data_IF_906152085676
#
_entry.id   IF_906152085676
#
_cell.length_a   1.000
_cell.length_b   1.000
_cell.length_c   1.000
_cell.angle_alpha   90.00
_cell.angle_beta   90.00
_cell.angle_gamma   90.00
#
_symmetry.space_group_name_H-M   'P 1'
#
loop_
_entity.id
_entity.type
_entity.pdbx_description
1 polymer ?
#
# COMPACT_ATOMS: atom_id res chain seq x y z
N UNK A 1 -30.57 -53.58 -34.07
CA UNK A 1 -29.71 -54.61 -35.74
C UNK A 1 -28.40 -54.58 -35.15
N UNK A 2 -27.74 -55.12 -34.35
CA UNK A 2 -27.04 -56.24 -34.63
C UNK A 2 -25.38 -55.64 -34.33
N UNK A 3 -24.61 -56.09 -33.65
CA UNK A 3 -24.31 -57.18 -32.99
C UNK A 3 -22.46 -57.59 -33.38
N UNK A 4 -21.27 -57.34 -32.61
CA UNK A 4 -21.00 -58.35 -32.13
C UNK A 4 -19.54 -58.83 -32.90
N UNK A 5 -17.93 -58.90 -32.78
CA UNK A 5 -18.12 -59.35 -31.64
C UNK A 5 -16.49 -59.43 -31.54
N UNK A 6 -15.84 -59.61 -30.17
CA UNK A 6 -15.31 -60.24 -29.52
C UNK A 6 -13.59 -61.02 -30.18
N UNK A 7 -12.67 -60.85 -29.03
CA UNK A 7 -11.88 -61.90 -28.81
C UNK A 7 -10.19 -62.09 -28.98
N UNK A 8 -9.91 -61.70 -28.18
CA UNK A 8 -8.65 -62.73 -27.32
C UNK A 8 -7.51 -62.93 -28.00
N UNK A 9 -6.15 -62.99 -27.53
CA UNK A 9 -5.36 -63.89 -27.26
C UNK A 9 -3.94 -63.45 -27.21
N UNK A 10 -3.55 -63.07 -25.65
CA UNK A 10 -2.41 -63.94 -25.03
C UNK A 10 -1.37 -64.58 -25.66
N UNK A 11 -0.07 -64.57 -24.81
CA UNK A 11 0.96 -65.04 -24.62
C UNK A 11 1.60 -65.44 -25.71
N UNK A 12 3.24 -64.75 -25.64
CA UNK A 12 4.83 -65.71 -25.14
C UNK A 12 6.02 -64.87 -24.88
N UNK A 13 6.14 -65.63 -23.44
CA UNK A 13 7.61 -65.00 -23.44
C UNK A 13 8.83 -65.66 -24.04
N UNK A 14 9.97 -65.09 -24.60
CA UNK A 14 10.92 -65.78 -24.22
C UNK A 14 12.53 -64.67 -24.35
N UNK A 15 13.09 -65.29 -23.45
CA UNK A 15 14.24 -64.36 -22.39
C UNK A 15 15.77 -65.10 -23.32
N UNK A 16 16.47 -63.41 -23.79
CA UNK A 16 17.44 -63.74 -24.29
C UNK A 16 18.67 -63.02 -23.85
N UNK A 17 19.54 -63.15 -22.91
CA UNK A 17 20.39 -62.52 -22.48
C UNK A 17 21.45 -62.02 -23.46
N UNK A 18 22.02 -60.82 -23.40
CA UNK A 18 23.29 -60.85 -23.96
C UNK A 18 24.35 -59.71 -23.51
N UNK A 19 25.19 -60.11 -23.08
CA UNK A 19 25.82 -59.24 -22.32
C UNK A 19 26.70 -58.19 -23.30
N UNK A 20 27.05 -56.96 -23.32
CA UNK A 20 27.42 -55.66 -24.00
C UNK A 20 28.23 -54.81 -23.09
N UNK A 21 29.59 -54.75 -23.56
CA UNK A 21 30.91 -53.86 -22.73
C UNK A 21 30.14 -52.45 -22.85
N UNK A 22 30.42 -52.11 -21.21
CA UNK A 22 30.41 -50.39 -21.27
C UNK A 22 31.62 -49.33 -21.35
N UNK A 23 31.40 -48.96 -22.93
CA UNK A 23 32.62 -48.51 -23.15
C UNK A 23 32.16 -46.77 -22.64
N UNK A 24 32.74 -46.43 -21.22
CA UNK A 24 32.63 -44.81 -20.86
C UNK A 24 33.24 -43.67 -21.59
N UNK A 25 32.43 -43.05 -22.03
CA UNK A 25 32.77 -41.64 -22.59
C UNK A 25 32.42 -40.83 -22.06
N UNK A 26 33.24 -40.12 -21.17
CA UNK A 26 33.27 -38.72 -20.34
C UNK A 26 32.70 -37.59 -20.97
N UNK A 27 31.78 -36.79 -21.51
CA UNK A 27 31.35 -35.87 -21.64
C UNK A 27 31.36 -34.78 -20.65
N UNK A 28 32.78 -34.39 -20.99
CA UNK A 28 32.45 -32.99 -20.28
C UNK A 28 31.50 -31.85 -20.30
N UNK A 29 30.76 -32.36 -19.78
CA UNK A 29 29.38 -31.41 -19.54
C UNK A 29 30.20 -29.78 -19.13
N UNK A 30 29.92 -28.41 -19.23
CA UNK A 30 29.90 -27.24 -19.03
C UNK A 30 28.72 -27.25 -18.52
N UNK A 31 28.48 -27.42 -17.07
CA UNK A 31 27.52 -27.03 -16.47
C UNK A 31 27.66 -25.80 -16.05
N UNK A 32 26.73 -24.81 -16.94
CA UNK A 32 26.81 -23.29 -16.18
C UNK A 32 25.76 -23.11 -15.25
N UNK A 33 26.29 -22.92 -14.22
CA UNK A 33 25.70 -23.26 -12.33
C UNK A 33 25.07 -21.90 -12.76
N UNK A 34 23.55 -21.40 -13.04
CA UNK A 34 23.22 -20.44 -12.65
C UNK A 34 23.00 -20.51 -10.73
N UNK A 35 23.87 -19.29 -10.75
CA UNK A 35 23.39 -19.02 -9.45
C UNK A 35 22.00 -18.47 -9.49
N UNK A 36 21.22 -18.82 -8.59
CA UNK A 36 20.18 -18.27 -8.03
C UNK A 36 20.55 -17.43 -7.12
N UNK A 37 20.87 -15.82 -7.04
CA UNK A 37 21.29 -15.41 -6.08
C UNK A 37 19.77 -15.01 -5.14
N UNK A 38 19.81 -16.34 -4.25
CA UNK A 38 18.73 -15.46 -3.15
C UNK A 38 19.35 -14.13 -2.63
N UNK A 39 18.27 -13.59 -2.38
CA UNK A 39 18.61 -12.11 -2.12
C UNK A 39 18.54 -12.68 -0.38
N UNK A 40 19.70 -12.41 0.06
CA UNK A 40 19.75 -12.73 1.64
C UNK A 40 19.01 -11.62 2.36
N UNK A 41 18.05 -11.86 3.32
CA UNK A 41 17.81 -11.24 4.41
C UNK A 41 18.58 -10.22 4.61
N UNK A 42 18.21 -8.70 4.69
CA UNK A 42 18.86 -7.88 5.21
C UNK A 42 19.84 -8.10 6.52
N UNK A 43 20.66 -7.75 6.24
CA UNK A 43 21.72 -7.73 7.82
C UNK A 43 21.07 -6.74 9.19
N UNK A 44 20.57 -7.39 10.09
CA UNK A 44 20.27 -6.23 11.45
C UNK A 44 21.47 -5.20 11.35
N UNK A 45 21.10 -3.84 11.11
CA UNK A 45 21.87 -2.84 11.39
C UNK A 45 22.75 -2.84 13.06
N UNK A 46 23.54 -2.62 12.92
CA UNK A 46 24.31 -1.79 14.80
C UNK A 46 23.57 -0.19 15.00
N UNK A 47 23.50 0.18 13.99
CA UNK A 47 23.35 1.18 14.13
C UNK A 47 21.85 2.07 13.20
N UNK A 48 21.11 2.91 13.47
CA UNK A 48 20.07 3.49 12.72
C UNK A 48 21.07 4.46 11.83
N UNK A 49 20.68 4.44 10.18
CA UNK A 49 20.98 5.00 9.43
C UNK A 49 20.27 4.78 7.82
N UNK A 50 20.80 5.86 7.16
CA UNK A 50 20.19 6.12 5.78
C UNK A 50 20.96 5.94 4.66
N UNK A 51 20.98 4.96 3.90
CA UNK A 51 21.34 4.56 2.63
C UNK A 51 20.94 4.99 1.21
N UNK A 52 21.19 5.87 0.25
CA UNK A 52 20.75 6.23 -1.04
C UNK A 52 21.42 5.43 -1.97
N UNK A 53 20.56 4.58 -3.16
CA UNK A 53 20.93 3.88 -4.22
C UNK A 53 19.93 4.48 -5.17
N UNK A 54 20.45 4.36 -6.70
CA UNK A 54 19.61 4.75 -7.54
C UNK A 54 18.42 3.40 -8.12
N UNK A 55 17.52 3.64 -7.86
CA UNK A 55 16.30 2.53 -7.95
C UNK A 55 16.01 2.70 -9.58
N UNK A 56 16.40 3.65 -10.44
CA UNK A 56 16.00 3.46 -11.99
C UNK A 56 15.59 4.80 -12.71
N UNK A 57 15.59 4.56 -13.75
CA UNK A 57 15.51 5.86 -14.45
C UNK A 57 14.39 5.84 -15.75
N UNK A 58 13.35 7.34 -15.40
CA UNK A 58 12.19 7.29 -16.27
C UNK A 58 12.89 7.06 -18.30
N UNK A 59 12.00 7.11 -18.60
CA UNK A 59 12.13 7.24 -19.99
C UNK A 59 12.73 8.19 -20.72
N UNK A 60 12.40 9.84 -20.10
CA UNK A 60 12.89 10.82 -20.33
C UNK A 60 14.71 11.33 -19.83
N UNK A 61 15.17 9.77 -18.94
CA UNK A 61 16.06 9.69 -18.40
C UNK A 61 15.99 10.53 -17.05
N UNK A 62 15.39 11.06 -16.31
CA UNK A 62 15.11 11.61 -14.93
C UNK A 62 15.06 10.32 -14.23
N UNK A 63 16.48 10.27 -12.96
CA UNK A 63 16.57 9.12 -12.11
C UNK A 63 15.87 9.37 -10.96
N UNK A 64 15.51 8.21 -10.52
CA UNK A 64 14.64 7.87 -9.67
C UNK A 64 15.39 7.23 -8.30
N UNK A 65 15.82 7.49 -7.25
CA UNK A 65 16.69 6.81 -5.98
C UNK A 65 15.90 6.32 -5.44
N UNK A 66 16.18 5.31 -4.71
CA UNK A 66 16.10 4.68 -3.24
C UNK A 66 16.79 5.02 -1.62
N UNK A 67 16.00 5.49 -1.46
CA UNK A 67 16.45 5.63 0.13
C UNK A 67 16.03 4.57 1.22
N UNK A 68 17.41 3.92 1.57
CA UNK A 68 17.01 2.49 2.35
C UNK A 68 17.22 3.34 4.39
N UNK A 69 15.94 2.95 5.16
CA UNK A 69 16.14 3.64 6.45
C UNK A 69 16.10 2.12 7.14
N UNK A 70 17.43 2.26 8.36
CA UNK A 70 17.33 1.25 8.94
C UNK A 70 17.77 1.73 10.44
N UNK A 71 17.14 0.57 11.57
CA UNK A 71 17.10 1.34 12.53
C UNK A 71 17.97 0.08 13.16
N UNK A 72 17.98 0.15 14.91
CA UNK A 72 19.27 -0.39 15.34
C UNK A 72 18.04 -2.00 15.73
N UNK A 73 17.05 -2.09 15.42
CA UNK A 73 16.00 -3.03 16.29
C UNK A 73 15.38 -3.92 15.05
N UNK A 74 16.48 -3.76 14.08
CA UNK A 74 16.23 -4.91 12.65
C UNK A 74 15.26 -4.76 12.21
N UNK A 75 14.74 -2.99 11.70
CA UNK A 75 13.35 -2.96 10.97
C UNK A 75 14.10 -2.42 9.99
N UNK A 76 14.03 -2.07 8.33
CA UNK A 76 14.26 -1.83 7.05
C UNK A 76 13.19 -1.48 6.71
N UNK A 77 13.09 0.10 6.16
CA UNK A 77 11.80 0.60 5.38
C UNK A 77 12.73 1.06 3.94
N UNK A 78 11.86 0.70 2.68
CA UNK A 78 13.19 1.20 1.80
C UNK A 78 12.03 2.06 1.33
N UNK A 79 12.45 3.52 0.73
CA UNK A 79 11.18 4.70 -0.02
C UNK A 79 12.23 5.60 -1.65
N UNK A 80 11.45 5.25 -2.47
CA UNK A 80 12.09 5.81 -3.22
C UNK A 80 11.38 7.05 -3.62
N UNK A 81 12.12 8.00 -4.87
CA UNK A 81 11.89 9.19 -5.24
C UNK A 81 10.59 9.21 -6.14
N UNK A 82 9.90 8.88 -6.68
CA UNK A 82 8.97 8.13 -7.53
C UNK A 82 8.03 8.24 -6.37
N UNK A 83 7.22 9.14 -6.60
CA UNK A 83 5.85 8.86 -5.76
C UNK A 83 6.12 9.01 -4.46
N UNK A 84 7.02 9.47 -3.66
CA UNK A 84 7.60 9.41 -2.44
C UNK A 84 7.06 7.78 -1.59
N UNK A 85 7.32 7.01 -2.59
CA UNK A 85 6.37 5.34 -2.49
C UNK A 85 7.72 4.71 -1.19
N UNK A 86 6.33 3.95 -0.51
CA UNK A 86 7.18 3.27 0.43
C UNK A 86 7.34 1.69 -0.39
N UNK A 87 8.31 1.33 -0.67
CA UNK A 87 8.53 -0.10 -1.15
C UNK A 87 8.72 -1.49 -0.90
N UNK A 88 9.72 -1.51 0.19
CA UNK A 88 9.42 -2.09 1.38
C UNK A 88 9.74 -1.97 2.72
N UNK A 89 8.75 -2.90 4.04
CA UNK A 89 8.97 -2.54 5.25
C UNK A 89 9.22 -4.05 5.86
N UNK A 90 10.56 -3.94 6.12
CA UNK A 90 11.07 -5.50 6.56
C UNK A 90 10.69 -5.38 8.29
N UNK A 91 10.03 -6.32 9.00
CA UNK A 91 9.69 -6.83 10.52
C UNK A 91 10.11 -7.46 11.21
N UNK A 92 10.95 -7.82 12.16
CA UNK A 92 10.75 -9.00 12.24
C UNK A 92 9.75 -10.13 13.05
N UNK A 93 9.52 -10.71 13.04
CA UNK A 93 8.34 -11.67 13.98
C UNK A 93 8.98 -12.20 15.15
N UNK A 94 8.01 -12.95 15.83
CA UNK A 94 8.02 -13.27 17.49
C UNK A 94 9.55 -14.29 17.47
N UNK A 95 10.34 -15.04 16.26
CA UNK A 95 11.48 -15.67 15.58
C UNK A 95 12.93 -14.78 15.82
N UNK A 96 12.32 -13.60 15.38
CA UNK A 96 13.46 -12.18 15.16
C UNK A 96 13.50 -12.58 13.39
N UNK A 97 12.87 -13.38 12.78
CA UNK A 97 13.37 -13.53 11.50
C UNK A 97 12.31 -12.48 10.40
N UNK A 98 12.96 -11.32 10.29
CA UNK A 98 12.33 -10.64 8.66
C UNK A 98 11.42 -10.87 8.09
N UNK A 99 10.65 -10.21 7.61
CA UNK A 99 9.67 -10.36 5.98
C UNK A 99 9.65 -8.65 5.78
N UNK A 100 9.58 -8.77 4.33
CA UNK A 100 8.68 -7.96 3.99
C UNK A 100 7.01 -7.40 4.10
N UNK A 101 6.55 -6.77 4.96
CA UNK A 101 5.18 -6.63 4.44
C UNK A 101 4.58 -5.77 4.15
N UNK A 102 4.78 -5.10 3.26
CA UNK A 102 4.14 -4.70 2.02
C UNK A 102 4.48 -4.83 0.58
N UNK A 103 2.92 -4.59 -0.04
CA UNK A 103 3.53 -5.31 -1.72
C UNK A 103 4.06 -4.27 -2.28
N UNK A 104 4.23 -4.52 -3.41
CA UNK A 104 5.05 -4.06 -4.65
C UNK A 104 5.68 -4.13 -5.37
N UNK A 105 6.67 -3.84 -6.27
CA UNK A 105 7.26 -4.13 -7.50
C UNK A 105 9.35 -4.39 -7.10
N UNK A 106 9.76 -5.14 -7.53
CA UNK A 106 11.20 -5.17 -7.57
C UNK A 106 11.66 -3.99 -8.17
N UNK A 107 11.07 -3.45 -9.14
CA UNK A 107 11.86 -2.52 -10.32
C UNK A 107 10.88 -1.10 -10.55
N UNK A 108 11.39 -0.26 -10.58
CA UNK A 108 10.63 1.09 -11.20
C UNK A 108 9.65 0.95 -11.97
N UNK A 109 9.86 0.38 -13.45
CA UNK A 109 9.04 -0.41 -14.33
C UNK A 109 7.44 -0.67 -13.65
N UNK A 110 7.58 -1.48 -12.94
CA UNK A 110 5.96 -1.78 -11.99
C UNK A 110 5.59 -0.69 -11.59
N UNK A 111 6.29 0.64 -10.67
CA UNK A 111 5.57 1.92 -10.67
C UNK A 111 5.37 2.99 -11.38
N UNK A 112 5.96 2.63 -12.70
CA UNK A 112 5.82 3.68 -13.64
C UNK A 112 4.11 3.14 -14.06
N UNK A 113 4.12 2.35 -14.64
CA UNK A 113 2.74 2.23 -15.08
C UNK A 113 1.74 1.90 -14.25
N UNK A 114 0.22 1.07 -14.93
CA UNK A 114 -1.05 1.50 -14.63
C UNK A 114 -0.57 0.38 -13.03
N UNK A 115 -1.27 0.91 -11.96
CA UNK A 115 -1.07 0.07 -10.89
C UNK A 115 -1.98 0.65 -9.18
N UNK A 116 -2.69 -0.77 -8.70
CA UNK A 116 -3.16 0.14 -7.62
C UNK A 116 -2.23 1.64 -6.25
N UNK A 117 -1.70 1.91 -6.79
CA UNK A 117 -0.74 2.85 -5.94
C UNK A 117 0.46 2.60 -5.10
N UNK A 118 0.40 1.19 -4.88
CA UNK A 118 1.12 0.29 -3.91
C UNK A 118 2.33 1.53 -3.46
N UNK A 119 1.98 1.45 -2.12
CA UNK A 119 3.52 2.24 -1.20
C UNK A 119 3.39 3.65 -1.32
N UNK A 120 2.67 4.52 -2.41
CA UNK A 120 2.98 5.45 -2.93
C UNK A 120 2.02 6.92 -1.75
N UNK A 121 2.64 8.07 -1.62
CA UNK A 121 2.10 9.39 -1.08
C UNK A 121 0.89 9.72 -2.30
N UNK A 122 -0.36 10.20 -1.79
CA UNK A 122 -1.48 9.79 -2.54
C UNK A 122 -1.46 11.52 -2.13
N UNK A 123 -2.36 11.97 -3.66
CA UNK A 123 -2.66 13.54 -2.97
C UNK A 123 -2.74 14.27 -4.45
N UNK A 124 -2.90 15.75 -4.83
CA UNK A 124 -3.56 16.72 -3.70
C UNK A 124 -4.30 16.21 -2.74
N UNK A 125 -5.63 15.27 -3.29
CA UNK A 125 -6.73 14.50 -2.30
C UNK A 125 -6.97 13.06 -3.12
N UNK A 126 -6.78 12.66 -1.93
CA UNK A 126 -6.70 11.57 -1.88
C UNK A 126 -8.17 10.80 -1.77
N UNK A 127 -8.73 9.68 -2.04
CA UNK A 127 -9.35 8.73 -2.66
C UNK A 127 -10.56 9.27 -3.53
N UNK A 128 -12.03 9.42 -3.65
CA UNK A 128 -12.46 10.13 -4.29
C UNK A 128 -12.93 11.22 -4.49
N UNK A 129 -13.07 12.13 -5.80
CA UNK A 129 -13.67 13.04 -5.99
C UNK A 129 -15.26 13.19 -6.66
N UNK A 130 -16.31 13.38 -5.92
CA UNK A 130 -17.32 12.96 -6.91
C UNK A 130 -17.78 13.88 -8.69
N UNK A 131 -18.04 13.50 -9.46
CA UNK A 131 -17.71 13.53 -10.96
C UNK A 131 -16.40 14.55 -11.47
N UNK A 132 -15.67 14.42 -10.49
CA UNK A 132 -14.46 15.42 -10.62
C UNK A 132 -14.25 17.03 -10.70
N UNK A 133 -15.54 16.97 -9.54
CA UNK A 133 -15.99 18.60 -9.77
C UNK A 133 -16.21 18.93 -8.25
N UNK A 134 -15.57 20.22 -7.73
CA UNK A 134 -16.19 21.05 -6.48
C UNK A 134 -15.72 22.52 -6.89
N UNK A 135 -16.40 23.35 -5.97
CA UNK A 135 -16.86 24.96 -5.68
C UNK A 135 -16.04 25.20 -4.61
N UNK A 136 -15.12 26.36 -4.90
CA UNK A 136 -14.45 27.04 -4.13
C UNK A 136 -14.12 28.31 -4.67
N UNK A 137 -14.74 29.52 -3.65
CA UNK A 137 -14.79 30.84 -3.58
C UNK A 137 -15.51 30.72 -5.06
N UNK A 138 -16.73 30.37 -4.75
CA UNK A 138 -18.07 31.02 -5.74
C UNK A 138 -17.33 30.03 -7.42
N UNK A 139 -16.02 29.23 -7.55
CA UNK A 139 -15.52 28.68 -8.93
C UNK A 139 -15.50 27.52 -8.77
N UNK A 140 -16.09 26.94 -9.95
CA UNK A 140 -16.45 25.22 -10.05
C UNK A 140 -15.01 25.52 -10.82
N UNK A 141 -14.04 24.19 -10.45
CA UNK A 141 -12.96 23.56 -10.44
C UNK A 141 -13.16 22.21 -11.27
N UNK A 142 -12.65 21.53 -12.06
CA UNK A 142 -12.91 20.43 -12.28
C UNK A 142 -12.03 19.66 -12.60
N UNK A 143 -11.28 18.00 -11.97
CA UNK A 143 -10.78 17.35 -12.24
C UNK A 143 -10.50 16.09 -13.60
N UNK A 144 -9.47 15.91 -13.44
CA UNK A 144 -9.43 14.44 -14.41
C UNK A 144 -10.77 13.27 -13.95
N UNK A 145 -11.42 12.46 -15.13
CA UNK A 145 -12.06 11.34 -14.25
C UNK A 145 -11.20 10.43 -14.83
N UNK A 146 -10.72 10.00 -13.91
CA UNK A 146 -9.47 9.03 -14.05
C UNK A 146 -10.15 7.41 -13.56
N UNK A 147 -11.23 7.67 -12.79
CA UNK A 147 -12.05 6.49 -11.95
C UNK A 147 -14.16 6.68 -12.66
N UNK A 148 -14.51 6.72 -13.75
CA UNK A 148 -15.67 7.24 -13.97
C UNK A 148 -16.88 6.52 -13.17
N UNK A 149 -17.50 7.56 -12.81
CA UNK A 149 -18.05 8.88 -13.23
C UNK A 149 -17.10 9.56 -12.24
N UNK A 150 -16.06 9.46 -11.36
CA UNK A 150 -15.13 10.14 -10.70
C UNK A 150 -14.20 10.42 -10.86
N UNK A 151 -13.64 11.15 -10.08
CA UNK A 151 -11.84 11.42 -10.36
C UNK A 151 -11.43 10.69 -8.57
N UNK A 152 -10.32 9.70 -8.81
CA UNK A 152 -9.47 9.13 -7.71
C UNK A 152 -8.28 9.54 -7.88
N UNK A 153 -7.75 9.90 -6.44
CA UNK A 153 -6.21 9.95 -6.29
C UNK A 153 -5.40 11.20 -7.30
N UNK A 154 -6.64 12.01 -7.25
CA UNK A 154 -6.24 13.20 -8.11
C UNK A 154 -5.31 12.95 -9.49
N UNK A 155 -6.14 11.67 -10.17
CA UNK A 155 -5.94 11.68 -11.55
C UNK A 155 -4.31 11.16 -11.85
N UNK A 156 -4.05 11.06 -12.97
CA UNK A 156 -3.03 10.10 -13.71
C UNK A 156 -1.57 10.80 -13.63
N UNK A 157 -1.44 12.05 -12.72
CA UNK A 157 -0.28 12.42 -12.82
C UNK A 157 -0.16 13.02 -11.43
N UNK A 158 -1.06 13.05 -10.77
CA UNK A 158 -1.24 13.07 -8.50
C UNK A 158 0.12 12.63 -8.24
N UNK A 159 0.57 13.45 -7.50
CA UNK A 159 1.27 13.37 -6.47
C UNK A 159 2.67 11.76 -6.54
N UNK A 160 1.24 10.93 -6.52
CA UNK A 160 1.75 9.40 -6.77
C UNK A 160 2.68 9.13 -7.94
N UNK A 161 2.73 10.38 -8.93
CA UNK A 161 4.08 9.99 -10.10
C UNK A 161 4.70 10.76 -10.33
N UNK A 162 4.55 11.92 -9.43
CA UNK A 162 5.61 12.86 -9.10
C UNK A 162 7.50 11.77 -9.02
N UNK A 163 7.86 12.58 -9.30
CA UNK A 163 9.43 12.38 -8.62
C UNK A 163 9.57 13.78 -7.87
N UNK A 164 9.69 13.44 -6.79
CA UNK A 164 10.36 14.03 -5.74
C UNK A 164 11.60 14.30 -5.11
N UNK A 165 11.94 15.46 -4.83
CA UNK A 165 13.58 15.72 -4.16
C UNK A 165 13.31 15.02 -3.07
N UNK A 166 14.29 14.52 -2.37
CA UNK A 166 14.53 13.89 -1.18
C UNK A 166 15.88 13.70 -0.65
N UNK A 167 16.22 14.52 0.47
CA UNK A 167 16.91 14.74 1.32
C UNK A 167 16.96 13.87 2.99
N UNK A 168 18.08 13.03 3.29
CA UNK A 168 18.55 12.80 4.69
C UNK A 168 18.26 13.83 5.40
N UNK A 169 17.55 13.11 7.02
CA UNK A 169 17.28 14.32 8.04
C UNK A 169 17.97 13.73 9.22
N UNK A 170 19.35 14.31 9.66
CA UNK A 170 19.81 13.66 10.83
C UNK A 170 19.18 14.16 11.77
N UNK A 171 18.86 12.63 13.11
CA UNK A 171 17.59 12.46 13.65
C UNK A 171 18.29 11.20 14.88
N UNK A 172 18.25 11.72 15.80
CA UNK A 172 18.84 10.95 17.04
C UNK A 172 17.96 9.74 17.01
N UNK A 173 18.13 8.00 17.02
CA UNK A 173 17.80 7.13 17.20
C UNK A 173 17.10 6.82 16.39
N UNK A 174 16.83 7.29 14.98
CA UNK A 174 16.08 7.11 13.53
C UNK A 174 17.05 7.35 12.58
N UNK A 175 16.17 6.99 11.66
CA UNK A 175 16.61 7.30 10.11
C UNK A 175 15.55 8.21 9.39
N UNK A 176 15.85 9.08 8.98
CA UNK A 176 14.82 9.69 8.51
C UNK A 176 15.18 10.64 6.51
N UNK A 177 13.69 10.53 6.37
CA UNK A 177 14.45 11.46 4.73
C UNK A 177 13.45 11.81 4.61
N UNK A 178 13.34 13.18 4.37
CA UNK A 178 12.04 14.17 3.82
C UNK A 178 12.19 14.40 2.66
N UNK A 179 10.86 13.71 1.91
CA UNK A 179 10.84 14.25 0.35
C UNK A 179 10.05 15.51 0.37
N UNK A 180 10.25 16.15 -1.19
CA UNK A 180 9.29 17.55 -1.27
C UNK A 180 9.31 17.74 -2.52
N UNK A 181 8.01 18.53 -2.89
CA UNK A 181 7.38 18.70 -4.02
C UNK A 181 6.63 20.28 -4.11
N UNK A 182 7.27 20.53 -5.19
CA UNK A 182 6.10 21.69 -5.59
C UNK A 182 5.31 21.24 -6.69
N UNK A 183 3.80 21.10 -6.56
CA UNK A 183 2.53 20.76 -7.41
C UNK A 183 2.39 22.37 -7.99
N UNK A 184 2.38 22.85 -8.92
CA UNK A 184 2.19 24.17 -9.75
C UNK A 184 0.87 24.33 -9.66
N UNK A 185 0.19 25.88 -9.75
CA UNK A 185 -1.28 25.96 -9.98
C UNK A 185 -1.51 25.49 -11.51
N UNK A 186 -2.80 24.77 -11.02
CA UNK A 186 -3.62 24.36 -12.26
C UNK A 186 -3.39 22.80 -12.42
N UNK A 187 -1.86 22.75 -11.32
CA UNK A 187 -1.98 20.86 -11.68
C UNK A 187 -3.30 19.72 -11.28
N UNK A 188 -3.70 18.68 -12.01
CA UNK A 188 -4.30 17.36 -12.15
C UNK A 188 -5.93 18.96 -12.10
N UNK A 189 -5.67 19.87 -12.51
CA UNK A 189 -6.94 20.61 -11.88
C UNK A 189 -7.26 21.89 -10.79
N UNK A 190 -6.41 21.14 -9.84
CA UNK A 190 -6.38 22.15 -8.98
C UNK A 190 -5.83 23.49 -8.73
N UNK A 191 -6.26 24.40 -7.91
CA UNK A 191 -6.21 25.71 -7.86
C UNK A 191 -4.78 25.92 -7.15
N UNK A 192 -3.88 26.91 -7.71
CA UNK A 192 -3.26 27.68 -6.40
C UNK A 192 -1.59 26.64 -6.67
N UNK A 193 0.03 26.80 -6.42
CA UNK A 193 1.08 26.24 -6.27
C UNK A 193 1.03 25.74 -5.22
N UNK A 194 1.13 24.11 -4.64
CA UNK A 194 1.48 23.63 -3.19
C UNK A 194 2.55 23.22 -3.38
N UNK A 195 3.05 23.45 -2.17
CA UNK A 195 4.67 23.18 -1.92
C UNK A 195 4.15 22.06 -0.87
N UNK A 196 4.88 20.73 -0.78
CA UNK A 196 4.24 19.85 0.02
C UNK A 196 5.51 18.92 0.20
N UNK A 197 5.69 18.47 1.69
CA UNK A 197 6.86 17.14 1.88
C UNK A 197 5.76 16.42 3.06
N UNK A 198 7.04 15.30 2.63
CA UNK A 198 6.60 14.33 3.42
C UNK A 198 7.63 13.36 4.23
N UNK A 199 7.60 13.30 5.72
CA UNK A 199 9.19 13.22 5.84
C UNK A 199 8.86 11.33 6.40
N UNK A 200 9.58 10.69 6.13
CA UNK A 200 9.60 8.86 6.49
C UNK A 200 11.06 8.91 7.80
N UNK A 201 10.46 8.41 8.69
CA UNK A 201 11.40 8.19 10.32
C UNK A 201 10.82 7.11 10.62
N UNK A 202 12.34 6.16 10.55
CA UNK A 202 12.31 4.44 11.03
C UNK A 202 12.74 5.16 12.34
N UNK A 203 12.00 5.09 13.65
CA UNK A 203 12.37 4.81 15.01
C UNK A 203 13.11 3.95 15.05
N UNK A 204 14.12 3.60 16.71
CA UNK A 204 14.74 2.51 17.12
C UNK A 204 13.70 1.97 17.89
N UNK A 205 12.29 2.33 18.21
CA UNK A 205 11.32 1.77 18.87
C UNK A 205 10.35 0.81 17.68
N UNK A 206 11.01 0.69 16.47
CA UNK A 206 10.36 0.44 15.40
C UNK A 206 8.69 0.90 14.65
N UNK A 207 8.99 2.40 14.87
CA UNK A 207 7.55 3.05 14.50
C UNK A 207 8.30 3.85 12.76
N UNK A 208 7.36 3.57 12.23
CA UNK A 208 7.46 4.30 10.91
C UNK A 208 6.40 5.64 10.92
N UNK A 209 6.96 6.26 11.13
CA UNK A 209 6.60 7.86 10.77
C UNK A 209 6.37 8.57 9.79
N UNK A 210 5.31 8.92 9.38
CA UNK A 210 4.80 9.46 7.92
C UNK A 210 4.23 11.28 8.73
N UNK A 211 4.85 12.45 8.78
CA UNK A 211 4.83 13.73 8.96
C UNK A 211 4.44 14.22 7.34
N UNK A 212 3.55 15.12 7.07
CA UNK A 212 3.29 15.63 5.96
C UNK A 212 3.35 17.23 6.38
N UNK A 213 3.78 17.70 5.88
CA UNK A 213 3.46 19.61 5.44
C UNK A 213 3.04 20.52 4.41
N UNK A 214 2.18 21.05 4.48
CA UNK A 214 1.68 21.40 3.06
C UNK A 214 1.44 22.49 3.11
N UNK A 215 2.20 23.73 2.12
CA UNK A 215 1.26 25.44 1.89
C UNK A 215 1.31 25.60 0.23
N UNK A 216 0.38 26.52 0.71
CA UNK A 216 -0.63 27.58 -0.83
C UNK A 216 -0.35 28.83 -1.00
N UNK A 217 0.11 28.96 -2.34
CA UNK A 217 0.05 30.78 -2.60
C UNK A 217 -1.32 30.81 -2.50
N UNK A 218 -2.54 30.12 -3.09
CA UNK A 218 -3.73 29.90 -3.34
C UNK A 218 -4.70 29.24 -2.41
N UNK A 219 -5.86 29.39 -1.73
CA UNK A 219 -7.09 28.21 -1.38
C UNK A 219 -7.00 27.13 -2.44
N UNK A 220 -6.87 26.10 -1.77
CA UNK A 220 -7.24 24.68 -2.12
C UNK A 220 -7.12 23.58 -1.41
N UNK A 221 -7.80 22.37 -2.32
CA UNK A 221 -7.95 21.32 -1.37
C UNK A 221 -6.82 20.42 -1.13
N UNK A 222 -6.50 19.68 0.25
CA UNK A 222 -5.42 18.79 0.65
C UNK A 222 -5.96 17.94 1.45
N UNK A 223 -5.49 16.46 0.95
CA UNK A 223 -5.96 15.54 1.84
C UNK A 223 -5.11 14.49 1.22
N UNK A 224 -3.59 14.16 2.39
CA UNK A 224 -2.61 13.35 1.98
C UNK A 224 -2.99 11.98 2.65
N UNK A 225 -2.45 11.11 2.01
CA UNK A 225 -2.16 10.18 2.82
C UNK A 225 -0.93 9.05 2.11
N UNK A 226 -1.01 7.80 2.92
CA UNK A 226 -0.10 6.69 1.93
C UNK A 226 -1.07 5.75 2.00
N UNK A 227 -0.70 5.13 0.79
CA UNK A 227 -1.41 3.67 0.22
C UNK A 227 -0.37 2.50 0.05
N UNK A 228 0.05 2.11 1.33
CA UNK A 228 0.40 1.35 1.41
C UNK A 228 -0.41 -0.13 2.05
N UNK A 229 0.02 -1.24 0.94
CA UNK A 229 -1.06 -2.61 1.18
C UNK A 229 0.04 -3.63 2.07
N UNK A 230 -0.61 -3.38 3.66
CA UNK A 230 0.19 -4.25 4.27
C UNK A 230 -0.27 -5.78 4.24
N UNK A 231 0.55 -6.71 4.63
CA UNK A 231 0.52 -8.38 4.91
C UNK A 231 1.29 -8.60 6.08
N UNK A 232 1.09 -8.61 6.93
CA UNK A 232 1.98 -8.92 8.08
C UNK A 232 2.21 -10.41 8.14
N UNK A 233 1.32 -11.39 7.69
CA UNK A 233 2.36 -12.32 7.69
C UNK A 233 2.93 -13.33 6.26
N UNK A 234 3.13 -12.06 5.44
CA UNK A 234 3.72 -12.19 4.80
C UNK A 234 3.31 -13.38 3.48
N UNK A 235 1.99 -13.99 3.73
CA UNK A 235 1.14 -14.93 3.42
C UNK A 235 0.66 -14.75 2.14
N UNK A 236 -0.36 -15.59 1.09
CA UNK A 236 -1.62 -14.86 0.40
C UNK A 236 -2.20 -14.11 0.29
N UNK A 237 -3.26 -14.12 1.44
CA UNK A 237 -4.04 -13.29 1.94
C UNK A 237 -4.01 -12.46 3.32
N UNK A 238 -5.00 -12.08 3.62
CA UNK A 238 -4.85 -11.12 5.13
C UNK A 238 -6.14 -11.36 5.52
N UNK A 239 -6.74 -12.53 5.22
CA UNK A 239 -7.99 -13.26 5.66
C UNK A 239 -7.86 -13.54 7.33
N UNK A 240 -6.97 -14.26 7.27
CA UNK A 240 -6.73 -14.87 9.33
C UNK A 240 -6.32 -13.64 9.78
N UNK A 241 -5.50 -12.19 9.37
CA UNK A 241 -5.35 -10.78 9.96
C UNK A 241 -6.34 -10.84 11.26
N UNK A 242 -5.91 -10.18 12.40
CA UNK A 242 -6.98 -9.77 13.05
C UNK A 242 -6.86 -8.48 13.26
N UNK A 243 -8.36 -7.55 12.90
CA UNK A 243 -8.32 -6.21 12.75
C UNK A 243 -9.13 -5.37 14.27
N UNK A 244 -8.59 -4.64 14.75
CA UNK A 244 -9.53 -3.29 15.40
C UNK A 244 -9.33 -2.24 14.78
N UNK A 245 -10.43 -1.65 14.88
CA UNK A 245 -10.73 -0.24 14.20
C UNK A 245 -11.02 0.90 15.46
N UNK A 246 -10.58 1.71 15.83
CA UNK A 246 -11.24 2.81 17.07
C UNK A 246 -11.70 3.70 16.21
N UNK A 247 -13.28 3.55 16.01
CA UNK A 247 -14.37 3.76 15.23
C UNK A 247 -15.46 3.61 15.43
N UNK A 248 -16.70 4.30 15.81
CA UNK A 248 -18.13 4.17 16.22
C UNK A 248 -18.70 4.07 14.68
N UNK A 249 -18.55 4.66 13.85
CA UNK A 249 -18.87 4.64 12.51
C UNK A 249 -18.13 5.07 11.33
N UNK A 250 -19.00 4.96 10.27
CA UNK A 250 -18.34 5.06 8.75
C UNK A 250 -19.11 5.76 7.54
N UNK A 251 -18.68 6.22 6.51
CA UNK A 251 -19.52 7.07 5.36
C UNK A 251 -19.58 6.12 4.68
N UNK A 252 -21.74 5.86 4.19
CA UNK A 252 -21.80 5.22 3.24
C UNK A 252 -21.47 5.94 2.28
N UNK A 253 -21.58 5.01 1.06
CA UNK A 253 -21.33 5.37 -0.26
C UNK A 253 -22.12 4.55 -1.48
N UNK A 254 -22.52 5.54 -2.48
CA UNK A 254 -23.48 5.29 -3.43
C UNK A 254 -22.73 4.29 -4.06
N UNK A 255 -23.28 3.99 -5.48
CA UNK A 255 -22.61 2.57 -6.21
C UNK A 255 -21.45 3.13 -7.03
N UNK A 256 -20.87 4.36 -6.73
CA UNK A 256 -19.61 4.91 -7.36
C UNK A 256 -18.75 4.99 -6.67
N UNK A 257 -18.75 4.47 -5.25
CA UNK A 257 -17.97 4.52 -4.21
C UNK A 257 -17.58 5.95 -3.53
N UNK A 258 -18.41 7.11 -3.94
CA UNK A 258 -18.83 8.19 -3.34
C UNK A 258 -19.65 8.45 -2.30
N UNK A 259 -19.07 9.12 -0.96
CA UNK A 259 -19.95 9.30 0.25
C UNK A 259 -21.16 9.58 0.16
N UNK A 260 -22.53 9.36 0.46
CA UNK A 260 -23.82 9.94 0.45
C UNK A 260 -24.00 11.14 1.48
N UNK A 261 -22.99 11.78 2.30
CA UNK A 261 -23.19 12.52 3.19
C UNK A 261 -23.43 12.15 4.47
N UNK A 262 -23.80 11.36 4.73
CA UNK A 262 -24.29 10.69 5.99
C UNK A 262 -22.88 9.86 6.96
N UNK A 263 -23.18 9.97 7.91
CA UNK A 263 -22.53 9.07 8.94
C UNK A 263 -23.16 7.82 9.65
N UNK A 264 -22.99 6.74 9.33
CA UNK A 264 -23.77 5.18 10.15
C UNK A 264 -22.83 4.56 11.07
N UNK A 265 -23.69 4.09 12.01
CA UNK A 265 -22.98 3.28 13.38
C UNK A 265 -22.22 2.44 12.50
N UNK A 266 -21.63 1.61 13.10
CA UNK A 266 -20.90 0.33 12.39
C UNK A 266 -21.69 -0.68 13.44
N UNK A 267 -21.83 -0.80 14.89
CA UNK A 267 -22.32 -1.62 15.56
C UNK A 267 -23.28 -2.30 14.93
N UNK A 268 -23.71 -3.22 15.06
CA UNK A 268 -24.09 -4.45 14.75
C UNK A 268 -24.45 -5.07 12.94
N UNK A 269 -23.44 -3.97 11.89
CA UNK A 269 -22.90 -4.66 10.94
C UNK A 269 -21.45 -5.59 10.38
N UNK A 270 -21.76 -5.59 9.21
CA UNK A 270 -20.30 -6.33 8.63
C UNK A 270 -18.84 -5.52 9.08
N UNK A 271 -19.02 -4.24 8.85
CA UNK A 271 -17.94 -3.34 9.21
C UNK A 271 -17.56 -3.08 10.87
N UNK A 272 -18.48 -3.88 11.69
CA UNK A 272 -18.11 -3.51 13.37
C UNK A 272 -16.81 -4.01 13.62
N UNK A 273 -15.62 -3.57 13.72
CA UNK A 273 -14.14 -3.56 13.94
C UNK A 273 -13.95 -3.07 15.38
N UNK A 274 -14.72 -2.99 16.46
CA UNK A 274 -14.84 -2.13 17.48
C UNK A 274 -14.17 -2.99 18.63
N UNK A 275 -14.26 -4.47 17.89
CA UNK A 275 -13.73 -5.16 18.91
C UNK A 275 -12.43 -6.23 17.85
N UNK A 276 -11.37 -6.83 18.19
CA UNK A 276 -10.67 -7.40 17.29
C UNK A 276 -11.14 -8.85 17.02
N UNK A 277 -11.54 -8.69 15.33
CA UNK A 277 -12.12 -9.80 14.56
C UNK A 277 -11.39 -10.16 13.75
N UNK A 278 -11.32 -11.06 12.97
CA UNK A 278 -10.58 -11.66 11.83
C UNK A 278 -11.18 -10.97 10.29
N UNK A 279 -10.58 -10.32 9.78
CA UNK A 279 -10.74 -9.44 8.24
C UNK A 279 -11.56 -10.43 7.74
N UNK A 280 -11.48 -11.79 7.43
CA UNK A 280 -12.60 -12.56 6.96
C UNK A 280 -13.82 -13.05 7.07
N UNK A 281 -13.28 -12.75 8.55
CA UNK A 281 -15.03 -12.93 9.25
C UNK A 281 -16.27 -12.53 8.68
N UNK A 282 -16.91 -11.09 8.56
CA UNK A 282 -17.93 -10.97 7.74
C UNK A 282 -17.54 -10.46 6.50
N UNK A 283 -16.26 -10.70 5.68
CA UNK A 283 -16.22 -10.19 4.75
C UNK A 283 -16.91 -10.62 3.26
N UNK A 284 -17.41 -11.99 3.46
CA UNK A 284 -18.25 -12.47 2.16
C UNK A 284 -19.96 -11.83 2.46
N UNK A 285 -20.31 -11.12 3.53
CA UNK A 285 -21.65 -9.90 3.96
C UNK A 285 -21.31 -9.13 3.58
N UNK A 286 -20.08 -8.24 2.69
CA UNK A 286 -20.13 -6.89 2.27
C UNK A 286 -20.43 -7.41 0.71
N UNK A 287 -21.66 -6.42 0.04
CA UNK A 287 -21.93 -6.99 -1.13
C UNK A 287 -21.51 -6.05 -2.06
N UNK A 288 -21.61 -6.07 -3.08
CA UNK A 288 -20.80 -5.26 -4.48
C UNK A 288 -20.06 -6.02 -5.50
N UNK A 289 -19.10 -5.65 -6.46
CA UNK A 289 -18.66 -6.34 -7.32
C UNK A 289 -17.12 -5.28 -7.34
N UNK A 290 -16.05 -5.77 -6.49
CA UNK A 290 -15.56 -7.37 -6.70
C UNK A 290 -16.13 -7.92 -4.87
N UNK A 291 -16.68 -6.75 -4.25
CA UNK A 291 -16.90 -7.09 -3.01
C UNK A 291 -15.90 -6.83 -2.46
N UNK A 292 -15.58 -6.77 -0.60
CA UNK A 292 -14.79 -7.22 0.30
C UNK A 292 -15.31 -5.38 0.98
N UNK A 293 -14.23 -5.21 1.86
CA UNK A 293 -14.13 -3.73 2.53
C UNK A 293 -13.49 -3.09 1.65
N UNK A 294 -14.08 -2.05 1.43
CA UNK A 294 -13.51 -0.35 0.72
C UNK A 294 -14.21 0.90 1.25
N UNK A 295 -13.97 0.96 2.29
CA UNK A 295 -15.09 1.98 3.64
C UNK A 295 -13.95 2.84 4.21
N UNK A 296 -14.48 4.37 4.63
CA UNK A 296 -13.61 5.37 5.33
C UNK A 296 -14.59 5.04 6.60
N UNK A 297 -13.98 4.95 7.81
CA UNK A 297 -14.22 4.80 9.49
C UNK A 297 -14.18 6.39 9.64
N UNK A 298 -15.06 6.58 10.63
CA UNK A 298 -14.37 8.03 11.21
C UNK A 298 -14.06 7.81 12.54
N UNK A 299 -13.30 7.80 12.79
CA UNK A 299 -12.77 7.82 14.22
C UNK A 299 -12.51 7.72 15.42
N UNK A 300 -12.53 7.63 16.42
CA UNK A 300 -12.85 8.05 17.63
C UNK A 300 -12.24 9.54 18.47
N UNK A 301 -12.35 10.46 19.19
CA UNK A 301 -11.32 11.45 19.07
C UNK A 301 -11.13 12.48 18.55
N UNK A 302 -10.43 13.17 19.04
CA UNK A 302 -10.62 14.49 18.45
C UNK A 302 -9.33 14.61 17.20
N UNK A 303 -9.86 15.50 16.15
CA UNK A 303 -9.02 15.47 14.73
C UNK A 303 -8.17 16.52 15.04
N UNK A 304 -6.83 16.46 14.81
CA UNK A 304 -5.60 16.70 14.91
C UNK A 304 -5.02 16.29 15.87
N UNK A 305 -5.45 15.86 16.90
CA UNK A 305 -4.82 15.24 17.77
C UNK A 305 -4.17 13.30 17.42
N UNK A 306 -3.14 13.00 17.83
CA UNK A 306 -2.30 11.96 17.58
C UNK A 306 -3.58 11.09 18.49
N UNK A 307 -3.79 9.74 17.65
CA UNK A 307 -4.80 8.90 18.32
C UNK A 307 -4.57 7.46 17.37
N UNK A 308 -4.99 6.28 18.49
CA UNK A 308 -5.59 5.53 17.69
C UNK A 308 -6.06 4.83 16.20
N UNK A 309 -5.71 4.71 15.37
CA UNK A 309 -6.88 4.29 14.57
C UNK A 309 -7.55 2.86 14.53
N UNK A 310 -6.20 2.06 14.60
CA UNK A 310 -6.65 0.96 14.01
C UNK A 310 -5.18 -0.17 14.66
N UNK A 311 -5.47 -1.20 15.02
CA UNK A 311 -4.05 -2.67 15.47
C UNK A 311 -4.81 -3.94 14.27
N UNK A 312 -3.66 -4.26 13.54
CA UNK A 312 -3.90 -5.30 13.01
C UNK A 312 -2.55 -6.16 13.85
N UNK A 313 -3.00 -7.64 13.90
CA UNK A 313 -2.10 -8.88 14.45
C UNK A 313 -2.45 -10.03 13.56
N UNK A 314 -1.06 -10.91 13.03
CA UNK A 314 -0.85 -11.63 12.44
C UNK A 314 -0.49 -12.86 13.50
N UNK A 315 -1.91 -13.76 13.66
CA UNK A 315 -1.37 -14.97 14.54
C UNK A 315 -0.54 -15.81 14.10
N UNK A 316 -0.17 -15.86 12.73
CA UNK A 316 0.91 -17.06 12.53
C UNK A 316 2.68 -16.57 12.78
N UNK A 317 2.76 -15.35 12.36
CA UNK A 317 4.11 -14.50 12.28
C UNK A 317 4.37 -13.58 13.97
N UNK A 318 2.85 -13.63 14.98
CA UNK A 318 2.71 -12.94 15.72
C UNK A 318 3.37 -11.23 15.48
N UNK A 319 3.42 -10.58 14.40
CA UNK A 319 3.71 -9.33 14.50
C UNK A 319 2.56 -8.76 14.05
N UNK A 320 2.54 -7.57 15.07
CA UNK A 320 1.07 -6.69 15.34
C UNK A 320 1.76 -5.50 14.85
N UNK A 321 0.56 -4.20 14.46
CA UNK A 321 0.60 -3.00 13.86
C UNK A 321 -0.17 -2.34 14.55
N UNK A 322 0.48 -1.23 15.10
CA UNK A 322 -0.99 -0.45 15.54
C UNK A 322 -0.35 1.07 14.76
N UNK A 323 -1.34 1.29 13.94
CA UNK A 323 -1.72 2.79 13.18
C UNK A 323 -2.60 4.09 14.41
N UNK A 324 -1.26 4.70 14.22
CA UNK A 324 -1.84 5.52 15.01
C UNK A 324 -2.35 7.31 13.65
N UNK A 325 -2.66 8.36 14.02
CA UNK A 325 -3.03 9.69 13.30
C UNK A 325 -3.66 10.49 13.91
N UNK A 326 -3.07 11.78 13.49
CA UNK A 326 -3.80 13.20 13.40
C UNK A 326 -5.18 13.16 12.51
N UNK A 327 -5.49 12.17 11.69
CA UNK A 327 -6.39 12.35 10.87
C UNK A 327 -8.17 11.69 11.58
N UNK A 328 -8.90 12.52 10.95
CA UNK A 328 -10.28 12.13 11.35
C UNK A 328 -10.81 10.79 10.97
N UNK A 329 -10.39 10.30 10.05
CA UNK A 329 -10.72 9.07 9.24
C UNK A 329 -9.57 8.17 8.83
N UNK A 330 -10.17 7.00 8.91
CA UNK A 330 -9.49 6.05 7.89
C UNK A 330 -9.84 4.88 7.12
N UNK A 331 -9.51 4.81 5.81
CA UNK A 331 -10.13 3.93 4.59
C UNK A 331 -9.45 2.99 4.55
N UNK A 332 -10.43 1.83 5.53
CA UNK A 332 -10.03 0.05 5.23
C UNK A 332 -10.60 -0.23 4.16
N UNK A 333 -9.08 -0.91 3.21
CA UNK A 333 -9.36 -1.30 2.04
C UNK A 333 -9.00 -2.96 1.93
N UNK A 334 -9.06 -4.06 1.21
CA UNK A 334 -8.54 -5.34 1.28
C UNK A 334 -8.50 -6.01 -0.14
N UNK A 335 -7.71 -4.93 -0.70
CA UNK A 335 -7.12 -5.56 -1.85
C UNK A 335 -8.18 -6.31 -2.91
N UNK A 336 -9.72 -5.61 -2.83
CA UNK A 336 -10.62 -6.38 -3.58
C UNK A 336 -10.22 -6.32 -5.36
N UNK A 337 -9.95 -5.32 -5.68
CA UNK A 337 -9.48 -5.08 -7.34
C UNK A 337 -8.18 -5.91 -7.61
N UNK A 338 -7.31 -6.95 -6.47
CA UNK A 338 -6.25 -7.30 -7.17
C UNK A 338 -6.85 -8.38 -7.15
N UNK A 339 -6.65 -9.17 -8.92
CA UNK A 339 -6.83 -10.24 -9.68
C UNK A 339 -6.05 -11.73 -10.05
N UNK A 340 -5.07 -11.37 -9.26
CA UNK A 340 -3.89 -12.04 -9.73
C UNK A 340 -2.91 -11.89 -10.87
N UNK A 341 -3.00 -10.69 -12.30
CA UNK A 341 -2.86 -10.60 -12.79
C UNK A 341 -1.37 -9.26 -12.79
N UNK A 342 -1.79 -8.92 -11.97
CA UNK A 342 -0.02 -8.16 -11.17
C UNK A 342 0.94 -8.91 -10.56
N UNK A 343 2.06 -9.19 -11.27
CA UNK A 343 3.13 -9.89 -10.77
C UNK A 343 3.89 -8.96 -10.17
N UNK A 344 4.03 -9.11 -8.82
CA UNK A 344 4.69 -8.18 -7.86
C UNK A 344 6.33 -8.30 -7.17
N UNK A 345 6.66 -8.31 -6.13
CA UNK A 345 8.01 -8.62 -5.66
C UNK A 345 8.08 -10.43 -6.01
N UNK A 346 9.70 -10.16 -6.01
CA UNK A 346 9.76 -12.03 -6.48
C UNK A 346 9.07 -13.12 -7.21
N UNK A 347 8.28 -11.87 -8.19
CA UNK A 347 7.21 -12.34 -9.18
C UNK A 347 5.96 -13.32 -8.88
N UNK A 348 5.58 -12.97 -7.08
CA UNK A 348 4.50 -13.48 -6.30
C UNK A 348 3.38 -12.77 -7.54
N UNK A 349 2.28 -13.42 -7.77
CA UNK A 349 1.14 -12.63 -8.22
C UNK A 349 0.64 -12.28 -7.26
N UNK A 350 -0.11 -11.06 -7.16
CA UNK A 350 -0.96 -10.91 -6.03
C UNK A 350 -2.43 -10.69 -6.18
N UNK A 351 -3.39 -11.82 -5.58
CA UNK A 351 -4.39 -12.06 -5.86
C UNK A 351 -5.34 -11.47 -4.42
N UNK A 352 -7.09 -11.28 -4.69
CA UNK A 352 -7.92 -10.78 -4.29
C UNK A 352 -7.23 -11.19 -2.82
N UNK A 353 -7.59 -10.08 -2.04
CA UNK A 353 -6.85 -10.10 -0.71
C UNK A 353 -6.02 -10.33 -0.17
N UNK A 354 -5.06 -10.07 -1.17
CA UNK A 354 -3.66 -10.32 -1.02
C UNK A 354 -2.57 -9.20 0.07
N UNK A 355 -3.42 -8.25 0.34
CA UNK A 355 -3.34 -7.15 1.30
C UNK A 355 -4.44 -6.11 2.27
N UNK A 356 -3.95 -5.60 2.69
CA UNK A 356 -5.18 -4.25 3.63
C UNK A 356 -4.16 -2.97 2.90
N UNK A 357 -5.15 -2.04 3.22
CA UNK A 357 -4.96 -0.38 3.10
C UNK A 357 -5.22 0.07 4.71
N UNK A 358 -4.65 0.84 5.24
CA UNK A 358 -5.20 1.45 6.31
C UNK A 358 -4.72 3.28 5.85
N UNK A 359 -5.82 3.26 4.70
CA UNK A 359 -5.09 5.15 4.70
C UNK A 359 -5.87 6.18 5.50
N UNK A 360 -5.12 7.07 6.51
CA UNK A 360 -5.62 7.64 7.41
C UNK A 360 -5.80 8.99 6.56
N UNK A 361 -6.78 9.81 6.41
CA UNK A 361 -6.92 10.68 6.03
C UNK A 361 -8.35 11.76 6.43
N UNK A 362 -8.42 12.46 5.88
CA UNK A 362 -10.03 13.49 5.48
C UNK A 362 -10.93 12.43 4.66
N UNK A 363 -12.41 12.68 5.50
CA UNK A 363 -13.57 12.04 4.51
C UNK A 363 -13.37 11.88 2.97
N UNK A 364 -13.17 11.09 2.23
CA UNK A 364 -13.78 11.10 0.61
C UNK A 364 -14.40 11.94 -0.09
N UNK A 365 -14.33 13.07 -0.49
CA UNK A 365 -15.04 14.14 -1.25
C UNK A 365 -15.90 15.12 -0.20
N UNK A 366 -14.86 15.42 0.86
CA UNK A 366 -15.28 16.48 1.87
C UNK A 366 -15.24 17.85 1.19
N UNK A 367 -14.48 17.81 0.25
CA UNK A 367 -14.37 19.19 -0.59
C UNK A 367 -16.41 19.20 -1.23
N UNK A 368 -16.80 18.72 -0.96
CA UNK A 368 -18.46 18.96 -1.93
C UNK A 368 -19.47 18.47 -0.69
N UNK A 369 -18.71 18.28 0.85
CA UNK A 369 -19.33 17.73 1.75
C UNK A 369 -19.64 18.69 3.04
N UNK A 370 -20.35 20.08 3.12
CA UNK A 370 -19.90 20.81 3.64
C UNK A 370 -20.03 20.50 5.28
N UNK A 371 -20.66 19.16 5.99
CA UNK A 371 -20.72 18.43 7.52
C UNK A 371 -19.68 17.40 7.55
N UNK A 372 -18.87 17.50 6.83
CA UNK A 372 -17.21 16.71 6.96
C UNK A 372 -16.37 17.47 7.27
N UNK A 373 -15.34 16.83 7.84
CA UNK A 373 -14.35 17.68 8.16
C UNK A 373 -13.31 18.85 6.85
N UNK A 374 -13.04 19.80 6.86
CA UNK A 374 -12.93 20.45 5.73
C UNK A 374 -11.14 20.13 5.57
N UNK A 375 -11.28 20.09 4.22
CA UNK A 375 -9.99 19.26 3.64
C UNK A 375 -8.80 20.90 2.99
N UNK A 376 -10.10 22.26 2.63
CA UNK A 376 -9.47 23.41 2.37
C UNK A 376 -8.30 23.95 3.07
N UNK A 377 -6.94 24.16 2.46
CA UNK A 377 -5.99 25.01 3.04
C UNK A 377 -5.81 26.38 2.77
N UNK A 378 -6.23 27.28 3.36
CA UNK A 378 -6.60 28.59 2.97
C UNK A 378 -4.86 28.80 2.59
N UNK A 379 -4.79 30.12 1.96
CA UNK A 379 -2.79 30.85 2.10
C UNK A 379 -3.00 31.38 3.14
N UNK A 380 -1.17 30.74 3.28
CA UNK A 380 -0.73 31.45 4.76
C UNK A 380 -1.04 30.55 5.68
N UNK A 381 -1.59 29.26 5.89
CA UNK A 381 -2.33 28.71 6.59
C UNK A 381 -0.98 27.42 5.94
N UNK A 382 -0.72 26.06 7.28
CA UNK A 382 0.27 25.07 7.06
C UNK A 382 -0.61 23.83 7.13
N UNK A 383 -0.58 23.46 6.21
CA UNK A 383 -1.15 21.56 6.73
C UNK A 383 -0.20 21.09 7.20
N UNK A 384 -0.72 20.04 8.55
CA UNK A 384 0.09 18.93 8.64
C UNK A 384 -0.71 18.04 9.23
N UNK A 385 -0.19 16.89 9.10
CA UNK A 385 -1.01 15.60 9.38
C UNK A 385 0.40 14.62 9.88
N UNK A 386 0.39 13.75 10.59
CA UNK A 386 1.35 12.41 11.00
C UNK A 386 0.35 10.94 11.08
N UNK A 387 1.14 10.15 10.63
CA UNK A 387 0.40 9.04 10.39
C UNK A 387 1.89 7.87 11.13
N UNK A 388 1.70 7.27 11.97
CA UNK A 388 2.40 6.33 12.83
C UNK A 388 2.30 5.20 12.46
N UNK A 389 3.44 4.28 11.94
CA UNK A 389 2.98 2.20 11.84
C UNK A 389 3.90 2.02 13.29
N UNK A 390 3.30 1.71 14.21
CA UNK A 390 4.40 0.57 14.96
C UNK A 390 3.74 -0.68 15.08
N UNK A 391 5.37 -1.39 15.11
CA UNK A 391 5.16 -2.55 14.91
C UNK A 391 5.96 -3.15 16.20
N UNK A 392 5.01 -4.36 15.99
CA UNK A 392 5.47 -5.05 17.91
C UNK A 392 5.37 -6.80 17.28
N UNK A 393 5.85 -7.47 18.28
CA UNK A 393 5.80 -8.64 17.70
C UNK A 393 5.32 -9.51 19.51
N UNK A 394 4.03 -10.35 19.32
CA UNK A 394 3.33 -11.51 20.60
C UNK A 394 3.92 -12.49 20.75
#
# INVERSE_FOLDING_TARGET
MSLEDDRKGERMRTRVAMVLRITCLILLGSGVLISTSAQGQPKIPTEAGVEKAVFGSLSDGTVVDMFTLKNSSGAVAKVITYGATLTELWVPDRTGKAADVVLGFDQLKGYVGVHPWFGATVGRVANRTAKGKFTLGGKQYSLEINNPPNNLHSGEKGLSRAVWKAEPVPTPHAAAVRFSYLSPDGDEGFPGSLSVAVTYTLTDANELKLEYTAQTDKPTPVNLTNHSYFNLGATTDVLGEILYLNADGYTPVDATLIPTGEILPVKGTPLDFTHPVAIGAHIAEIKGDPGGYDHNFVLNGDSGKLKVAARVFDPGSGRQMEVWTTEPGVQFYTGNFLDGSIVGKRGVHYGKHAALCLETQHFPDSVNHPNFPSVILATGAVYRQETIYKFSNK
#
